data_IF_644837850387
#
_entry.id   IF_644837850387
#
_cell.length_a   1.000
_cell.length_b   1.000
_cell.length_c   1.000
_cell.angle_alpha   90.00
_cell.angle_beta   90.00
_cell.angle_gamma   90.00
#
_symmetry.space_group_name_H-M   'P 1'
#
loop_
_entity.id
_entity.type
_entity.pdbx_description
1 polymer ?
#
# COMPACT_ATOMS: atom_id res chain seq x y z
N UNK A 1 -10.24 2.12 -30.78
CA UNK A 1 -8.50 1.99 -30.88
C UNK A 1 -8.42 3.03 -29.25
N UNK A 2 -8.17 1.77 -28.90
CA UNK A 2 -7.62 2.47 -27.48
C UNK A 2 -6.35 1.36 -26.85
N UNK A 3 -5.39 1.34 -26.82
CA UNK A 3 -4.45 0.54 -26.67
C UNK A 3 -3.97 0.65 -25.30
N UNK A 4 -4.06 -0.22 -24.30
CA UNK A 4 -3.85 -0.78 -22.84
C UNK A 4 -2.53 -1.39 -23.17
N UNK A 5 -1.24 -0.22 -23.58
CA UNK A 5 0.21 -1.19 -23.34
C UNK A 5 -0.03 -1.82 -21.90
N UNK A 6 -0.33 -3.36 -21.69
CA UNK A 6 0.36 -3.63 -20.53
C UNK A 6 1.58 -3.64 -20.32
N UNK A 7 2.22 -2.98 -19.68
CA UNK A 7 3.37 -2.60 -18.81
C UNK A 7 3.48 -3.42 -17.78
N UNK A 8 2.85 -4.66 -17.60
CA UNK A 8 2.88 -5.62 -16.16
C UNK A 8 4.07 -6.71 -15.85
N UNK A 9 5.28 -5.78 -16.77
CA UNK A 9 6.50 -7.32 -16.24
C UNK A 9 7.51 -6.51 -15.85
N UNK A 10 7.42 -5.93 -14.89
CA UNK A 10 8.90 -5.66 -13.96
C UNK A 10 8.98 -5.09 -12.21
N UNK A 11 7.94 -6.06 -11.56
CA UNK A 11 8.18 -6.12 -10.26
C UNK A 11 8.55 -7.28 -9.57
N UNK A 12 9.40 -8.36 -10.30
CA UNK A 12 10.21 -9.34 -9.76
C UNK A 12 11.17 -9.72 -9.70
N UNK A 13 11.50 -9.14 -8.09
CA UNK A 13 12.49 -9.15 -7.95
C UNK A 13 13.21 -8.00 -6.15
N UNK A 14 11.69 -8.82 -5.34
CA UNK A 14 11.86 -8.24 -4.31
C UNK A 14 12.72 -9.15 -3.23
N UNK A 15 14.14 -9.26 -4.00
CA UNK A 15 15.58 -9.94 -3.23
C UNK A 15 15.31 -9.18 -1.92
N UNK A 16 16.19 -9.56 -0.72
CA UNK A 16 16.19 -9.30 0.56
C UNK A 16 16.94 -7.86 0.51
N UNK A 17 17.31 -7.15 -0.81
CA UNK A 17 18.14 -5.59 -0.51
C UNK A 17 17.49 -5.17 -0.44
N UNK A 18 15.88 -5.01 -0.12
CA UNK A 18 15.46 -3.74 -0.18
C UNK A 18 14.58 -3.42 1.12
N UNK A 19 15.20 -4.12 2.48
CA UNK A 19 15.14 -3.40 3.95
C UNK A 19 16.75 -2.91 4.01
N UNK A 20 17.71 -3.47 3.53
CA UNK A 20 18.54 -2.93 3.48
C UNK A 20 19.00 -1.69 3.24
N UNK A 21 18.83 -1.40 1.66
CA UNK A 21 18.42 -0.50 1.68
C UNK A 21 17.70 0.75 1.98
N UNK A 22 16.64 0.32 2.85
CA UNK A 22 15.93 1.08 3.78
C UNK A 22 16.73 1.75 5.23
N UNK A 23 17.05 0.23 5.67
CA UNK A 23 17.81 0.60 6.92
C UNK A 23 18.92 1.46 6.61
N UNK A 24 19.76 1.31 5.57
CA UNK A 24 20.79 2.41 5.28
C UNK A 24 21.27 3.35 5.77
N UNK A 25 20.49 4.65 5.17
CA UNK A 25 19.97 5.77 5.54
C UNK A 25 19.61 6.33 7.14
N UNK A 26 18.97 5.24 8.13
CA UNK A 26 18.68 5.38 9.15
C UNK A 26 20.13 5.30 10.19
N UNK A 27 20.46 4.01 9.95
CA UNK A 27 22.02 3.91 10.50
C UNK A 27 22.97 5.33 10.42
N UNK A 28 22.98 5.48 9.30
CA UNK A 28 24.07 6.27 8.39
C UNK A 28 23.82 7.80 9.03
N UNK A 29 22.35 8.47 9.48
CA UNK A 29 22.34 9.50 10.04
C UNK A 29 22.46 9.55 11.33
N UNK A 30 21.91 8.58 12.37
CA UNK A 30 21.85 8.52 13.55
C UNK A 30 23.60 8.33 13.85
N UNK A 31 24.24 7.44 13.38
CA UNK A 31 25.75 7.01 13.55
C UNK A 31 26.20 8.81 13.64
N UNK A 32 26.28 9.66 12.29
CA UNK A 32 26.21 10.76 12.20
C UNK A 32 25.93 12.04 13.46
N UNK A 33 25.04 11.20 13.67
CA UNK A 33 24.52 13.00 14.86
C UNK A 33 25.01 12.31 16.45
N UNK A 34 25.34 10.83 16.66
CA UNK A 34 26.11 10.79 17.82
C UNK A 34 28.04 11.02 17.29
N UNK A 35 28.32 11.30 16.53
CA UNK A 35 29.80 11.50 16.29
C UNK A 35 29.70 13.39 16.56
N UNK A 36 28.86 13.60 15.99
CA UNK A 36 28.82 15.39 16.57
C UNK A 36 28.80 15.54 17.83
N UNK A 37 28.18 14.62 18.54
CA UNK A 37 28.38 15.05 19.85
C UNK A 37 26.84 14.85 20.40
N UNK A 38 25.96 15.60 19.98
CA UNK A 38 24.27 15.82 19.87
C UNK A 38 23.41 14.59 19.73
N UNK A 39 24.02 13.09 20.19
CA UNK A 39 23.06 12.35 20.04
C UNK A 39 21.93 12.23 20.22
N UNK A 40 21.50 12.11 21.37
CA UNK A 40 20.34 12.03 21.59
C UNK A 40 19.34 13.25 21.26
N UNK A 41 19.86 14.27 21.46
CA UNK A 41 19.34 15.58 21.34
C UNK A 41 18.86 15.25 20.01
N UNK A 42 19.63 15.73 18.91
CA UNK A 42 18.97 14.84 17.52
C UNK A 42 18.57 14.37 17.02
N UNK A 43 18.12 13.25 17.98
CA UNK A 43 17.97 11.63 17.34
C UNK A 43 16.60 11.83 16.92
N UNK A 44 16.05 12.84 17.43
CA UNK A 44 14.25 13.31 16.80
C UNK A 44 14.59 13.53 15.45
N UNK A 45 15.47 13.21 14.35
CA UNK A 45 14.97 13.60 13.33
C UNK A 45 15.07 12.81 12.41
N UNK A 46 15.46 11.63 13.07
CA UNK A 46 15.13 10.05 12.73
C UNK A 46 13.59 9.76 12.37
N UNK A 47 12.85 10.65 13.02
CA UNK A 47 11.29 10.09 13.01
C UNK A 47 11.06 10.62 11.46
N UNK A 48 11.17 11.71 10.50
CA UNK A 48 10.58 12.26 9.56
C UNK A 48 11.38 11.28 8.41
N UNK A 49 12.62 10.77 8.90
CA UNK A 49 13.69 9.73 7.99
C UNK A 49 12.99 8.60 7.85
N UNK A 50 12.50 8.24 9.15
CA UNK A 50 11.91 6.68 8.94
C UNK A 50 10.33 6.66 8.46
N UNK A 51 9.34 7.80 8.54
CA UNK A 51 8.32 7.89 7.80
C UNK A 51 8.69 7.62 6.56
N UNK A 52 9.57 8.65 5.43
CA UNK A 52 9.96 8.41 4.39
C UNK A 52 10.39 7.10 4.12
N UNK A 53 11.57 6.85 4.48
CA UNK A 53 11.86 5.30 4.47
C UNK A 53 10.37 4.04 4.35
N UNK A 54 9.54 4.02 5.37
CA UNK A 54 8.56 3.46 5.38
C UNK A 54 7.42 3.67 4.56
N UNK A 55 7.33 4.97 4.09
CA UNK A 55 6.39 5.48 2.53
C UNK A 55 7.13 4.78 1.55
N UNK A 56 8.31 4.96 0.94
CA UNK A 56 8.75 4.27 -0.13
C UNK A 56 8.50 2.92 0.10
N UNK A 57 8.98 2.06 1.17
CA UNK A 57 9.97 0.50 0.83
C UNK A 57 8.43 -0.06 1.18
N UNK A 58 7.42 0.29 1.51
CA UNK A 58 6.06 -0.62 1.73
C UNK A 58 5.75 -1.14 3.12
N UNK A 59 4.34 -1.82 3.27
CA UNK A 59 4.24 -2.44 4.71
C UNK A 59 4.70 -3.57 5.15
N UNK A 60 6.55 -4.27 4.51
CA UNK A 60 6.94 -5.50 4.98
C UNK A 60 8.26 -4.73 5.17
N UNK A 61 8.60 -3.88 5.24
CA UNK A 61 10.05 -2.95 5.03
C UNK A 61 10.25 -2.50 6.28
N UNK A 62 8.73 -1.85 7.30
CA UNK A 62 9.13 -0.80 8.16
C UNK A 62 9.45 -1.45 9.52
N UNK A 63 9.09 -3.04 9.47
CA UNK A 63 9.88 -3.48 10.78
C UNK A 63 11.28 -3.81 11.15
N UNK A 64 11.99 -4.11 10.00
CA UNK A 64 13.33 -4.34 10.00
C UNK A 64 14.03 -3.21 10.07
N UNK A 65 13.63 -1.83 9.78
CA UNK A 65 13.70 -0.44 9.24
C UNK A 65 13.85 0.08 10.73
N UNK A 66 12.74 -0.26 11.63
CA UNK A 66 12.85 0.03 13.04
C UNK A 66 13.84 -0.57 14.26
N UNK A 67 14.08 -1.70 13.66
CA UNK A 67 14.55 -2.46 14.53
C UNK A 67 16.08 -1.99 14.26
N UNK A 68 16.79 -1.47 12.64
CA UNK A 68 17.80 -1.30 12.81
C UNK A 68 17.70 0.18 13.52
N UNK A 69 17.11 1.16 13.34
CA UNK A 69 17.18 2.33 13.64
C UNK A 69 17.26 2.40 15.68
N UNK A 70 15.94 1.98 16.45
CA UNK A 70 16.40 1.18 17.66
C UNK A 70 17.60 0.70 18.11
N UNK A 71 18.45 -0.57 17.40
CA UNK A 71 19.78 -0.71 17.54
C UNK A 71 21.07 0.08 17.58
N UNK A 72 20.62 1.30 16.23
CA UNK A 72 21.30 2.08 16.34
C UNK A 72 21.45 3.02 17.44
N UNK A 73 20.22 3.59 17.48
CA UNK A 73 19.89 4.33 18.90
C UNK A 73 20.89 3.74 20.23
N UNK A 74 20.30 2.77 19.97
CA UNK A 74 20.64 1.73 21.91
C UNK A 74 22.21 1.90 21.49
N UNK A 75 23.11 2.05 20.49
CA UNK A 75 24.22 1.34 20.19
C UNK A 75 25.43 2.79 20.58
N UNK A 76 24.63 4.04 19.92
CA UNK A 76 24.69 5.29 20.08
C UNK A 76 25.16 5.42 21.84
N UNK A 77 24.12 5.01 22.46
CA UNK A 77 23.76 5.41 23.94
C UNK A 77 24.52 4.38 24.85
N UNK A 78 24.89 3.37 24.45
CA UNK A 78 26.23 2.57 25.17
C UNK A 78 27.21 3.20 24.68
N UNK A 79 27.79 3.85 23.94
CA UNK A 79 28.66 3.95 23.61
C UNK A 79 29.30 5.78 24.49
N UNK A 80 28.23 6.86 24.58
CA UNK A 80 28.39 7.37 25.66
C UNK A 80 27.99 7.20 27.25
N UNK A 81 27.17 6.37 27.38
CA UNK A 81 27.17 5.65 28.39
C UNK A 81 28.98 4.76 29.33
N UNK A 82 29.54 4.10 28.36
CA UNK A 82 31.05 3.91 28.26
C UNK A 82 32.08 4.49 28.08
N UNK A 83 31.74 5.99 28.25
CA UNK A 83 32.62 7.31 27.76
C UNK A 83 33.36 7.09 26.48
N UNK A 84 32.87 6.16 25.47
CA UNK A 84 33.99 5.92 24.56
C UNK A 84 33.46 7.05 23.11
N UNK A 85 32.21 7.40 23.32
CA UNK A 85 31.38 8.76 22.71
C UNK A 85 31.43 10.03 23.65
N UNK A 86 31.93 11.14 22.75
CA UNK A 86 31.74 12.66 23.63
C UNK A 86 30.15 12.98 23.39
N UNK A 87 29.93 13.22 24.79
CA UNK A 87 28.15 13.62 24.54
C UNK A 87 28.34 15.43 24.95
N UNK A 88 27.80 16.21 24.09
CA UNK A 88 27.42 17.60 24.94
C UNK A 88 26.52 17.89 25.79
N UNK A 89 25.61 16.81 25.73
CA UNK A 89 24.48 16.81 26.71
C UNK A 89 24.45 16.39 28.20
N UNK A 90 24.33 17.21 29.23
CA UNK A 90 24.99 16.40 31.09
C UNK A 90 24.18 15.46 30.72
N UNK A 91 24.58 14.13 31.74
CA UNK A 91 24.49 13.27 31.97
C UNK A 91 23.01 12.62 32.51
N UNK A 92 22.41 13.26 33.37
CA UNK A 92 20.96 12.86 33.33
C UNK A 92 19.98 12.73 32.39
N UNK A 93 20.34 13.91 31.37
CA UNK A 93 19.29 14.22 30.86
C UNK A 93 19.29 13.94 28.70
N UNK A 94 20.41 13.30 28.85
CA UNK A 94 21.04 12.67 27.65
C UNK A 94 20.17 10.90 27.39
N UNK A 95 20.22 10.33 28.76
CA UNK A 95 19.43 8.83 28.46
C UNK A 95 18.09 9.14 28.68
N UNK A 96 17.38 10.05 29.37
CA UNK A 96 16.23 10.00 29.18
C UNK A 96 15.10 10.44 28.13
N UNK A 97 16.29 11.79 27.05
CA UNK A 97 16.12 11.92 25.64
C UNK A 97 16.27 11.07 24.78
N UNK A 98 17.22 9.59 24.72
CA UNK A 98 17.17 8.57 24.26
C UNK A 98 16.14 7.91 24.02
N UNK A 99 15.84 7.67 25.85
CA UNK A 99 14.71 6.92 25.79
C UNK A 99 13.43 7.09 25.63
N UNK A 100 12.91 8.23 25.63
CA UNK A 100 12.16 8.92 24.90
C UNK A 100 12.12 8.58 23.43
N UNK A 101 13.13 9.15 22.65
CA UNK A 101 13.18 8.98 21.31
C UNK A 101 13.29 7.78 20.71
N UNK A 102 13.93 6.76 21.64
CA UNK A 102 13.66 5.28 21.46
C UNK A 102 12.03 4.65 21.14
N UNK A 103 11.55 5.41 22.33
CA UNK A 103 9.78 4.80 22.43
C UNK A 103 9.39 5.87 20.94
N UNK A 104 9.45 6.83 20.88
CA UNK A 104 8.62 7.53 19.73
C UNK A 104 8.88 6.92 18.39
N UNK A 105 10.36 6.29 17.64
CA UNK A 105 10.83 5.84 16.87
C UNK A 105 9.54 4.38 16.65
N UNK A 106 9.31 3.12 17.97
CA UNK A 106 9.17 2.33 17.89
C UNK A 106 7.31 2.52 17.44
N UNK A 107 7.01 3.76 18.31
CA UNK A 107 5.56 3.83 17.87
C UNK A 107 4.93 4.21 16.83
N UNK A 108 6.34 5.35 16.47
CA UNK A 108 6.18 6.06 14.99
C UNK A 108 6.10 4.86 14.10
N UNK A 109 6.90 3.78 14.09
CA UNK A 109 6.98 2.70 13.05
C UNK A 109 6.26 1.85 13.13
N UNK A 110 5.20 1.56 14.26
CA UNK A 110 4.25 0.43 13.97
C UNK A 110 3.17 1.31 13.65
N UNK A 111 2.67 2.00 14.12
CA UNK A 111 1.58 3.41 13.48
C UNK A 111 1.79 3.11 11.68
N UNK A 112 2.68 3.29 11.80
CA UNK A 112 2.99 3.76 10.04
C UNK A 112 3.16 2.21 9.62
N UNK A 113 3.61 1.34 10.17
CA UNK A 113 3.37 -0.05 9.28
C UNK A 113 2.86 -1.16 9.28
N UNK A 114 1.39 -0.41 10.28
CA UNK A 114 0.09 -1.35 10.35
C UNK A 114 -0.61 -0.51 9.35
N UNK A 115 -0.83 1.09 9.04
CA UNK A 115 -1.22 1.60 8.26
C UNK A 115 -0.68 1.65 7.04
N UNK A 116 0.39 1.19 6.30
CA UNK A 116 0.68 0.48 5.37
C UNK A 116 0.14 -0.60 5.13
N UNK A 117 0.50 -1.76 5.86
CA UNK A 117 -0.28 -2.80 6.11
C UNK A 117 -1.54 -2.72 5.81
N UNK A 118 -2.41 -1.90 6.63
CA UNK A 118 -3.94 -2.14 6.17
C UNK A 118 -4.08 -2.00 4.33
N UNK A 119 -3.52 -0.45 4.26
CA UNK A 119 -3.55 -0.29 2.74
C UNK A 119 -3.07 -1.63 2.18
N UNK A 120 -2.52 -1.82 2.20
CA UNK A 120 -1.80 -2.99 1.04
C UNK A 120 -2.82 -4.16 1.05
N UNK A 121 -3.45 -4.88 2.06
CA UNK A 121 -4.46 -5.75 1.88
C UNK A 121 -5.63 -5.39 1.70
N UNK A 122 -6.47 -4.01 1.57
CA UNK A 122 -7.44 -3.39 1.18
C UNK A 122 -7.17 -3.57 -0.33
N UNK A 123 -6.16 -2.95 -0.73
CA UNK A 123 -6.03 -2.78 -2.00
C UNK A 123 -5.95 -4.16 -2.94
N UNK A 124 -5.21 -5.47 -2.31
CA UNK A 124 -5.12 -6.58 -2.68
C UNK A 124 -6.80 -7.16 -2.74
N UNK A 125 -6.97 -7.28 -1.66
CA UNK A 125 -8.91 -7.39 -1.24
C UNK A 125 -9.57 -6.85 -2.67
N UNK A 126 -9.37 -6.21 -2.81
CA UNK A 126 -10.41 -5.01 -3.94
C UNK A 126 -10.12 -6.14 -5.40
N UNK A 127 -8.39 -5.63 -5.83
CA UNK A 127 -8.08 -6.83 -6.56
C UNK A 127 -8.10 -7.47 -6.82
N UNK A 128 -8.00 -8.71 -6.16
CA UNK A 128 -8.78 -10.25 -5.87
C UNK A 128 -10.19 -10.41 -6.40
N UNK A 129 -11.27 -9.41 -5.68
CA UNK A 129 -12.23 -9.76 -5.79
C UNK A 129 -13.14 -8.93 -7.20
N UNK A 130 -12.04 -7.99 -7.68
CA UNK A 130 -12.31 -7.33 -8.58
C UNK A 130 -12.33 -8.55 -10.32
N UNK A 131 -10.50 -9.53 -9.97
CA UNK A 131 -10.29 -10.37 -10.85
C UNK A 131 -11.52 -11.44 -10.93
N UNK A 132 -11.99 -11.90 -8.96
CA UNK A 132 -12.93 -12.81 -9.17
C UNK A 132 -14.21 -12.54 -9.75
N UNK A 133 -14.86 -10.96 -9.90
CA UNK A 133 -16.07 -11.22 -10.04
C UNK A 133 -15.63 -10.66 -11.87
N UNK A 134 -14.70 -10.52 -12.44
CA UNK A 134 -14.74 -10.66 -13.51
C UNK A 134 -14.26 -11.83 -14.49
N UNK A 135 -13.96 -12.91 -13.95
CA UNK A 135 -13.98 -14.40 -13.83
C UNK A 135 -15.46 -14.27 -13.91
N UNK A 136 -16.54 -14.53 -12.72
CA UNK A 136 -17.52 -14.92 -12.40
C UNK A 136 -18.68 -14.71 -13.63
N UNK A 137 -18.08 -13.82 -14.47
CA UNK A 137 -18.96 -13.13 -15.34
C UNK A 137 -18.45 -13.46 -16.65
N UNK A 138 -17.69 -14.24 -16.84
CA UNK A 138 -17.42 -14.02 -17.95
C UNK A 138 -17.43 -15.96 -18.20
N UNK A 139 -17.41 -16.91 -17.13
CA UNK A 139 -17.53 -18.03 -17.30
C UNK A 139 -18.83 -18.49 -16.59
N UNK A 140 -19.40 -17.76 -16.29
CA UNK A 140 -21.08 -17.92 -15.74
C UNK A 140 -21.74 -17.81 -17.22
N UNK A 141 -23.29 -18.99 -16.95
CA UNK A 141 -24.19 -19.39 -17.82
C UNK A 141 -25.07 -18.10 -18.01
N UNK A 142 -25.02 -17.44 -16.94
CA UNK A 142 -25.88 -16.37 -16.74
C UNK A 142 -25.79 -15.02 -17.33
N UNK A 143 -26.57 -14.35 -17.55
CA UNK A 143 -26.40 -13.12 -18.72
C UNK A 143 -26.59 -11.77 -17.56
N UNK A 144 -25.89 -11.16 -17.98
CA UNK A 144 -25.79 -9.79 -16.51
C UNK A 144 -26.15 -8.49 -17.52
N UNK A 145 -26.63 -8.13 -17.43
CA UNK A 145 -27.29 -6.61 -17.77
C UNK A 145 -26.96 -5.40 -16.85
N UNK A 146 -26.68 -4.35 -17.22
CA UNK A 146 -26.09 -2.77 -16.27
C UNK A 146 -27.42 -1.90 -17.25
N UNK A 147 -28.13 -1.46 -17.07
CA UNK A 147 -28.95 -0.59 -17.31
C UNK A 147 -28.84 1.04 -16.42
N UNK A 148 -29.06 1.96 -17.09
CA UNK A 148 -29.08 3.20 -16.58
C UNK A 148 -30.54 3.27 -16.27
N UNK A 149 -31.06 4.50 -15.57
CA UNK A 149 -32.22 5.30 -15.40
C UNK A 149 -32.99 4.96 -15.95
N UNK A 150 -33.08 5.10 -17.43
CA UNK A 150 -33.40 4.82 -18.40
C UNK A 150 -33.84 3.62 -19.43
N UNK A 151 -33.03 2.47 -18.92
CA UNK A 151 -32.88 1.62 -19.24
C UNK A 151 -31.99 0.81 -20.66
N UNK A 152 -31.32 2.34 -21.19
CA UNK A 152 -30.05 2.15 -21.98
C UNK A 152 -28.96 1.20 -21.53
N UNK A 153 -28.19 0.50 -22.14
CA UNK A 153 -27.32 -0.84 -21.34
C UNK A 153 -26.48 0.07 -21.46
N UNK A 154 -25.57 -0.14 -20.22
CA UNK A 154 -23.87 0.64 -19.54
C UNK A 154 -22.91 -0.41 -19.84
N UNK A 155 -23.60 -1.82 -19.61
CA UNK A 155 -22.63 -2.72 -19.19
C UNK A 155 -23.88 -4.12 -19.80
N UNK A 156 -22.90 -5.20 -20.21
CA UNK A 156 -23.48 -6.36 -20.44
C UNK A 156 -21.81 -7.34 -20.46
N UNK A 157 -22.33 -8.72 -19.67
CA UNK A 157 -21.31 -9.41 -19.34
C UNK A 157 -20.54 -9.85 -20.95
N UNK A 158 -19.57 -10.61 -20.56
CA UNK A 158 -18.75 -11.32 -21.47
C UNK A 158 -19.58 -12.94 -22.47
N UNK A 159 -20.64 -13.45 -21.21
CA UNK A 159 -21.67 -14.29 -21.60
C UNK A 159 -22.57 -13.88 -22.79
N UNK A 160 -23.19 -13.02 -22.87
CA UNK A 160 -23.87 -12.48 -24.09
C UNK A 160 -24.03 -13.27 -25.38
N UNK A 161 -22.76 -13.56 -26.16
CA UNK A 161 -22.58 -14.01 -27.41
C UNK A 161 -23.40 -15.72 -26.98
N UNK A 162 -22.80 -16.47 -26.38
CA UNK A 162 -23.00 -17.61 -25.47
C UNK A 162 -24.75 -18.03 -25.13
N UNK A 163 -25.05 -16.93 -24.85
CA UNK A 163 -26.38 -16.78 -24.12
C UNK A 163 -27.21 -16.24 -25.31
N UNK A 164 -27.47 -14.91 -25.63
CA UNK A 164 -28.29 -14.26 -26.66
C UNK A 164 -28.08 -14.74 -28.27
N UNK A 165 -27.01 -14.96 -28.48
CA UNK A 165 -26.00 -15.49 -30.02
C UNK A 165 -25.70 -13.97 -30.31
N UNK A 166 -26.06 -12.76 -29.74
CA UNK A 166 -25.66 -11.30 -30.18
C UNK A 166 -24.12 -10.74 -29.53
N UNK A 167 -23.35 -10.41 -30.08
CA UNK A 167 -21.80 -9.59 -29.36
C UNK A 167 -22.50 -8.28 -28.61
N UNK A 168 -21.59 -8.71 -27.81
CA UNK A 168 -21.79 -7.56 -26.30
C UNK A 168 -21.74 -6.43 -26.99
N UNK A 169 -21.22 -5.80 -28.27
CA UNK A 169 -21.16 -4.44 -28.53
C UNK A 169 -21.81 -4.06 -29.31
N UNK A 170 -22.91 -5.12 -29.90
CA UNK A 170 -24.48 -4.65 -30.05
C UNK A 170 -25.09 -4.49 -29.41
N UNK A 171 -25.36 -4.78 -28.11
CA UNK A 171 -26.04 -4.37 -26.95
C UNK A 171 -25.75 -3.30 -25.86
N UNK A 172 -24.74 -2.84 -26.13
CA UNK A 172 -24.39 -1.63 -25.20
C UNK A 172 -24.62 -0.44 -25.90
N UNK A 173 -25.18 0.44 -25.38
CA UNK A 173 -26.06 1.59 -25.90
C UNK A 173 -27.46 1.84 -26.71
N UNK A 174 -27.88 0.56 -26.15
CA UNK A 174 -29.21 0.51 -26.74
C UNK A 174 -30.24 0.09 -25.57
N UNK A 175 -31.76 0.40 -25.68
CA UNK A 175 -32.61 -0.02 -25.05
C UNK A 175 -32.96 -1.31 -24.66
N UNK A 176 -32.81 -1.59 -23.49
CA UNK A 176 -32.82 -3.34 -23.18
C UNK A 176 -34.40 -3.56 -23.21
N UNK A 177 -35.65 -2.73 -23.01
CA UNK A 177 -37.06 -3.17 -23.63
C UNK A 177 -36.99 -3.45 -24.99
N UNK A 178 -36.33 -2.92 -25.52
CA UNK A 178 -36.56 -2.73 -27.63
C UNK A 178 -36.26 -4.38 -27.44
N UNK A 179 -35.36 -5.18 -26.81
CA UNK A 179 -34.94 -6.54 -27.00
C UNK A 179 -35.82 -7.15 -26.55
N UNK A 180 -36.47 -6.92 -25.84
CA UNK A 180 -38.02 -7.82 -25.25
C UNK A 180 -38.94 -8.19 -25.98
N UNK A 181 -39.56 -9.31 -26.00
CA UNK A 181 -41.03 -9.76 -27.18
C UNK A 181 -41.84 -8.67 -26.96
N UNK A 182 -42.34 -8.30 -28.18
CA UNK A 182 -43.38 -7.24 -27.86
C UNK A 182 -44.53 -7.45 -26.75
N UNK A 183 -44.87 -8.70 -26.45
CA UNK A 183 -45.79 -8.61 -25.76
C UNK A 183 -45.13 -8.79 -24.36
N UNK A 184 -44.01 -8.62 -23.82
CA UNK A 184 -43.44 -8.54 -22.50
C UNK A 184 -42.95 -7.26 -22.60
N UNK A 185 -43.24 -6.53 -23.21
CA UNK A 185 -42.26 -5.10 -22.99
C UNK A 185 -43.30 -4.28 -22.43
N UNK A 186 -44.68 -4.63 -21.70
CA UNK A 186 -45.21 -4.04 -21.06
C UNK A 186 -45.21 -4.44 -19.36
N UNK A 187 -45.07 -5.82 -19.50
CA UNK A 187 -44.62 -6.43 -17.53
C UNK A 187 -43.32 -5.21 -17.51
N UNK A 188 -42.65 -5.16 -17.98
CA UNK A 188 -41.24 -4.71 -17.61
C UNK A 188 -41.04 -2.87 -17.24
N UNK A 189 -42.37 -2.31 -17.39
CA UNK A 189 -42.88 -1.23 -17.13
C UNK A 189 -42.89 -0.42 -15.52
N UNK A 190 -42.41 -1.23 -14.43
CA UNK A 190 -42.35 -0.96 -13.02
C UNK A 190 -41.15 -0.68 -12.44
#
# INVERSE_FOLDING_TARGET
>A
MHRYGVNALRRGRARVGSWAQAALPVVAVTAALYLTGWGAALAVLQLPLLALVVHRSGGRAWMPAAVAGAVTLAAGEAGVAFGVLRSELPQPHGHLLAALVGLALVTTAGILGTAASGRERAEQTVRVNGRRYEALLRDGADLVVLTDSRGEVGYVSPSAPRVLGLESARLLGTGLRDRFHPEDRTLAAQ
#
